data_IF_455504003737
#
_entry.id   IF_455504003737
#
_cell.length_a   1.000
_cell.length_b   1.000
_cell.length_c   1.000
_cell.angle_alpha   90.00
_cell.angle_beta   90.00
_cell.angle_gamma   90.00
#
_symmetry.space_group_name_H-M   'P 1'
#
loop_
_entity.id
_entity.type
_entity.pdbx_description
1 polymer ?
#
# COMPACT_ATOMS: atom_id res chain seq x y z
N UNK A 1 7.26 1.92 35.50
CA UNK A 1 9.06 1.20 35.19
C UNK A 1 8.88 0.42 34.21
N UNK A 2 9.11 1.36 32.92
CA UNK A 2 8.76 0.12 31.81
C UNK A 2 10.32 0.36 31.17
N UNK A 3 10.83 -0.57 31.19
CA UNK A 3 12.12 -0.90 30.31
C UNK A 3 12.14 -2.30 29.79
N UNK A 4 12.07 -2.29 28.60
CA UNK A 4 11.68 -3.87 27.75
C UNK A 4 12.10 -3.36 26.16
N UNK A 5 13.40 -3.98 26.03
CA UNK A 5 14.14 -3.46 24.39
C UNK A 5 13.26 -3.18 23.43
N UNK A 6 13.11 -2.45 22.66
CA UNK A 6 12.62 -1.89 21.36
C UNK A 6 12.88 -3.22 20.47
N UNK A 7 11.50 -3.80 20.18
CA UNK A 7 11.80 -4.84 18.83
C UNK A 7 11.59 -3.86 17.83
N UNK A 8 13.18 -3.94 17.32
CA UNK A 8 12.67 -3.31 15.96
C UNK A 8 12.24 -4.44 15.35
N UNK A 9 11.29 -3.90 14.75
CA UNK A 9 10.15 -4.88 14.10
C UNK A 9 11.25 -5.66 12.96
N UNK A 10 11.95 -6.28 12.40
CA UNK A 10 12.08 -7.02 11.52
C UNK A 10 11.03 -7.07 10.22
N UNK A 11 11.54 -6.46 8.98
CA UNK A 11 11.06 -6.54 7.94
C UNK A 11 10.88 -8.05 8.00
N UNK A 12 9.49 -8.34 8.12
CA UNK A 12 9.27 -9.94 7.71
C UNK A 12 9.67 -10.67 6.76
N UNK A 13 10.46 -11.31 7.12
CA UNK A 13 10.63 -12.25 5.68
C UNK A 13 9.81 -12.19 4.79
N UNK A 14 10.15 -11.92 3.42
CA UNK A 14 9.62 -11.86 2.12
C UNK A 14 9.14 -13.20 2.31
N UNK A 15 7.57 -13.45 2.12
CA UNK A 15 7.37 -14.73 2.08
C UNK A 15 7.37 -15.18 0.68
N UNK A 16 8.75 -15.73 0.67
CA UNK A 16 9.58 -16.47 -0.57
C UNK A 16 8.71 -17.38 -1.38
N UNK A 17 7.50 -18.05 -1.06
CA UNK A 17 6.77 -18.59 -2.11
C UNK A 17 5.57 -17.42 -2.63
N UNK A 18 4.67 -16.39 -1.83
CA UNK A 18 4.25 -15.80 -2.19
C UNK A 18 4.93 -14.65 -3.76
N UNK A 19 6.43 -14.08 -3.28
CA UNK A 19 6.78 -13.25 -4.07
C UNK A 19 7.31 -14.11 -5.65
N UNK A 20 7.51 -15.55 -5.79
CA UNK A 20 7.42 -16.28 -6.92
C UNK A 20 6.10 -16.49 -7.35
N UNK A 21 5.10 -16.78 -7.17
CA UNK A 21 3.36 -16.89 -7.20
C UNK A 21 3.50 -15.31 -7.87
N UNK A 22 3.39 -14.30 -7.22
CA UNK A 22 3.26 -12.52 -7.48
C UNK A 22 3.89 -12.83 -9.23
N UNK A 23 4.88 -12.73 -8.77
CA UNK A 23 5.87 -12.36 -10.18
C UNK A 23 5.53 -13.32 -11.44
N UNK A 24 4.71 -14.72 -11.57
CA UNK A 24 3.80 -14.91 -12.85
C UNK A 24 2.64 -14.22 -12.91
N UNK A 25 2.08 -14.12 -11.64
CA UNK A 25 0.61 -14.11 -11.91
C UNK A 25 -0.05 -12.90 -10.78
N UNK A 26 -0.46 -12.04 -11.70
CA UNK A 26 -0.89 -10.79 -11.35
C UNK A 26 -1.75 -10.65 -10.88
N UNK A 27 -1.76 -10.40 -9.42
CA UNK A 27 -3.08 -10.13 -8.77
C UNK A 27 -2.99 -11.15 -7.12
N UNK A 28 -2.19 -12.08 -7.70
CA UNK A 28 -2.03 -13.25 -6.48
C UNK A 28 -1.38 -13.11 -5.20
N UNK A 29 -0.75 -11.85 -4.51
CA UNK A 29 -0.61 -11.53 -3.24
C UNK A 29 -1.30 -10.06 -3.39
N UNK A 30 -2.67 -10.17 -4.13
CA UNK A 30 -2.91 -8.69 -3.93
C UNK A 30 -4.50 -8.88 -3.03
N UNK A 31 -4.96 -10.59 -3.75
CA UNK A 31 -6.27 -11.25 -2.88
C UNK A 31 -6.09 -10.99 -1.22
N UNK A 32 -4.59 -12.19 -1.29
CA UNK A 32 -4.36 -11.90 -0.12
C UNK A 32 -3.76 -11.38 1.25
N UNK A 33 -3.33 -10.25 0.44
CA UNK A 33 -3.41 -9.25 1.45
C UNK A 33 -4.79 -8.10 1.56
N UNK A 34 -5.74 -8.26 0.87
CA UNK A 34 -6.85 -7.89 1.36
C UNK A 34 -7.49 -8.49 1.97
N UNK A 35 -7.49 -9.70 1.74
CA UNK A 35 -8.26 -10.78 3.16
C UNK A 35 -7.45 -10.36 4.27
N UNK A 36 -6.46 -10.29 4.48
CA UNK A 36 -5.69 -10.28 5.88
C UNK A 36 -6.60 -9.27 6.01
N UNK A 37 -6.40 -7.73 5.64
CA UNK A 37 -6.31 -6.35 6.10
C UNK A 37 -7.87 -6.66 6.56
N UNK A 38 -8.94 -7.15 5.50
CA UNK A 38 -10.10 -7.16 5.97
C UNK A 38 -9.91 -8.27 7.45
N UNK A 39 -9.51 -9.25 7.75
CA UNK A 39 -9.74 -10.24 8.97
C UNK A 39 -9.17 -9.49 10.02
N UNK A 40 -8.04 -8.57 9.87
CA UNK A 40 -7.48 -7.47 10.82
C UNK A 40 -8.44 -6.71 11.30
N UNK A 41 -9.15 -6.35 10.52
CA UNK A 41 -9.65 -5.00 10.78
C UNK A 41 -11.47 -4.48 10.22
N UNK A 42 -12.02 -5.29 9.74
CA UNK A 42 -13.27 -5.04 9.34
C UNK A 42 -14.05 -4.66 11.10
N UNK A 43 -14.08 -6.13 11.67
CA UNK A 43 -14.77 -6.31 13.05
C UNK A 43 -14.82 -4.90 13.87
N UNK A 44 -13.45 -4.12 14.04
CA UNK A 44 -13.74 -3.54 14.99
C UNK A 44 -13.77 -2.39 14.19
N UNK A 45 -14.04 -1.59 13.11
CA UNK A 45 -14.37 -0.62 12.00
C UNK A 45 -15.68 -0.88 12.10
N UNK A 46 -16.82 -2.33 12.31
CA UNK A 46 -18.23 -2.55 12.20
C UNK A 46 -18.68 -1.98 13.38
N UNK A 47 -17.60 -2.47 13.95
CA UNK A 47 -18.56 -2.32 15.94
C UNK A 47 -18.03 -0.76 16.09
N UNK A 48 -17.24 -0.12 15.57
CA UNK A 48 -17.01 1.28 16.03
C UNK A 48 -18.21 2.34 14.94
N UNK A 49 -19.38 1.50 14.11
CA UNK A 49 -20.32 2.53 13.02
C UNK A 49 -19.36 2.94 12.13
N UNK A 50 -18.28 2.64 11.48
CA UNK A 50 -17.59 2.56 10.18
C UNK A 50 -17.57 1.04 9.31
N UNK A 51 -17.40 1.84 7.99
CA UNK A 51 -17.08 0.93 6.87
C UNK A 51 -15.45 0.68 6.36
N UNK A 52 -15.07 -0.46 6.67
CA UNK A 52 -13.77 -0.24 5.97
C UNK A 52 -13.50 -1.16 4.88
N UNK A 53 -12.84 -0.37 4.30
CA UNK A 53 -12.57 -0.80 2.63
C UNK A 53 -10.99 -0.73 2.81
N UNK A 54 -10.27 -2.04 2.30
CA UNK A 54 -9.15 -1.93 2.61
C UNK A 54 -8.53 -1.72 0.64
N UNK A 55 -7.80 -0.69 1.22
CA UNK A 55 -6.61 -0.15 0.12
C UNK A 55 -5.60 -1.13 0.33
N UNK A 56 -5.29 -2.47 -0.89
CA UNK A 56 -4.50 -3.17 -1.21
C UNK A 56 -3.77 -2.93 -2.42
N UNK A 57 -2.33 -2.70 -2.71
CA UNK A 57 -1.83 -2.76 -4.11
C UNK A 57 -0.56 -3.63 -3.77
N UNK A 58 -0.39 -3.99 -5.37
CA UNK A 58 0.84 -5.43 -5.17
C UNK A 58 1.77 -4.58 -5.74
N UNK A 59 3.14 -4.76 -5.53
CA UNK A 59 4.09 -4.06 -5.99
C UNK A 59 4.31 -3.76 -7.24
N UNK A 60 4.24 -4.80 -8.41
CA UNK A 60 4.62 -4.92 -9.79
C UNK A 60 3.10 -4.44 -10.04
N UNK A 61 2.52 -3.53 -9.37
CA UNK A 61 0.93 -3.18 -10.07
C UNK A 61 -0.51 -3.85 -9.97
N UNK A 62 -1.32 -3.09 -10.05
CA UNK A 62 -2.56 -3.94 -9.57
C UNK A 62 -3.51 -3.50 -8.49
N UNK A 63 -4.64 -2.85 -8.03
CA UNK A 63 -5.04 -2.49 -6.77
C UNK A 63 -6.30 -4.01 -7.05
N UNK A 64 -6.59 -3.65 -5.50
CA UNK A 64 -7.49 -5.00 -5.00
C UNK A 64 -9.12 -4.31 -5.70
N UNK A 65 -9.87 -5.29 -5.52
CA UNK A 65 -10.74 -5.38 -5.89
C UNK A 65 -11.85 -3.44 -5.45
N UNK A 66 -11.81 -4.00 -3.86
CA UNK A 66 -12.57 -2.64 -2.70
C UNK A 66 -11.86 -1.37 -3.42
N UNK A 67 -10.31 -1.55 -3.75
CA UNK A 67 -9.78 -0.24 -3.59
C UNK A 67 -9.76 0.73 -5.48
N UNK A 68 -10.24 -0.74 -6.28
CA UNK A 68 -10.51 0.12 -7.33
C UNK A 68 -12.02 0.45 -7.74
N UNK A 69 -13.04 0.16 -6.77
CA UNK A 69 -14.51 0.53 -6.73
C UNK A 69 -14.34 1.23 -6.19
N UNK A 70 -13.56 2.02 -5.36
CA UNK A 70 -13.52 3.06 -4.42
C UNK A 70 -13.28 4.30 -5.00
N UNK A 71 -11.63 4.01 -5.41
CA UNK A 71 -11.34 4.93 -6.71
C UNK A 71 -12.08 5.20 -8.12
N UNK A 72 -12.98 4.25 -8.33
CA UNK A 72 -13.94 4.62 -9.66
C UNK A 72 -14.88 5.23 -9.21
N UNK A 73 -15.26 5.04 -7.92
CA UNK A 73 -16.61 6.29 -7.39
C UNK A 73 -16.09 7.55 -7.14
N UNK A 74 -14.84 8.03 -7.06
CA UNK A 74 -14.14 9.15 -6.09
C UNK A 74 -13.92 9.31 -7.85
N UNK A 75 -13.20 9.08 -9.14
CA UNK A 75 -13.10 9.65 -10.25
C UNK A 75 -14.63 9.86 -10.89
N UNK A 76 -15.69 9.18 -10.79
CA UNK A 76 -16.81 9.73 -11.11
C UNK A 76 -17.19 10.89 -10.27
N UNK A 77 -17.04 10.85 -9.15
CA UNK A 77 -17.65 12.58 -8.60
C UNK A 77 -16.92 13.88 -9.32
N UNK A 78 -15.56 12.96 -9.16
CA UNK A 78 -14.53 13.99 -9.65
C UNK A 78 -14.77 14.31 -11.22
N UNK A 79 -14.96 13.13 -12.58
CA UNK A 79 -15.29 14.07 -13.85
C UNK A 79 -16.41 14.80 -13.84
N UNK A 80 -17.45 14.54 -13.12
CA UNK A 80 -18.88 15.70 -12.76
C UNK A 80 -18.36 16.78 -12.28
N UNK A 81 -17.46 16.97 -11.37
CA UNK A 81 -17.57 18.10 -10.56
C UNK A 81 -16.08 19.08 -11.59
N UNK A 82 -15.44 18.52 -12.45
CA UNK A 82 -14.36 18.90 -13.17
C UNK A 82 -14.98 19.17 -14.99
N UNK A 83 -16.38 18.69 -15.01
CA UNK A 83 -17.01 18.54 -16.62
C UNK A 83 -15.94 18.14 -17.43
N UNK A 84 -15.21 16.73 -17.05
CA UNK A 84 -13.86 16.09 -17.78
C UNK A 84 -14.99 14.20 -17.84
N UNK A 85 -14.54 14.16 -19.15
CA UNK A 85 -14.72 12.58 -19.24
C UNK A 85 -14.24 11.86 -18.55
N UNK A 86 -15.14 10.42 -18.58
CA UNK A 86 -14.87 9.89 -17.11
C UNK A 86 -13.82 9.02 -16.88
N UNK A 87 -13.93 8.36 -18.44
CA UNK A 87 -12.83 7.02 -18.98
C UNK A 87 -11.34 7.99 -18.89
N UNK A 88 -10.87 9.09 -19.02
CA UNK A 88 -9.44 10.43 -19.01
C UNK A 88 -9.53 9.96 -16.99
N UNK A 89 -10.62 10.52 -16.74
CA UNK A 89 -10.41 10.80 -15.33
C UNK A 89 -10.03 9.67 -14.52
N UNK A 90 -11.04 8.75 -14.77
CA UNK A 90 -10.39 7.90 -13.97
C UNK A 90 -9.10 7.20 -14.47
N UNK A 91 -8.64 6.84 -15.24
CA UNK A 91 -7.39 6.85 -15.84
C UNK A 91 -6.33 7.54 -15.30
N UNK A 92 -6.36 8.92 -15.69
CA UNK A 92 -5.62 9.85 -15.13
C UNK A 92 -5.54 9.71 -13.48
N UNK A 93 -6.44 9.76 -12.46
CA UNK A 93 -6.68 9.37 -11.67
C UNK A 93 -5.55 8.07 -10.99
N UNK A 94 -5.57 6.98 -11.30
CA UNK A 94 -5.10 6.08 -11.51
C UNK A 94 -3.42 6.14 -11.80
N UNK A 95 -3.34 6.69 -13.00
CA UNK A 95 -1.76 7.35 -12.83
C UNK A 95 -1.04 7.66 -11.70
N UNK A 96 -2.14 9.02 -11.42
CA UNK A 96 -1.10 10.00 -10.44
C UNK A 96 -0.89 9.30 -8.92
N UNK A 97 -1.77 8.48 -8.82
CA UNK A 97 -2.16 8.00 -7.23
C UNK A 97 -0.83 7.18 -7.31
N UNK A 98 -0.64 6.12 -8.56
CA UNK A 98 0.50 4.98 -8.79
C UNK A 98 1.69 6.23 -8.86
N UNK A 99 2.30 7.62 -9.17
CA UNK A 99 3.23 7.95 -9.37
C UNK A 99 3.07 8.64 -7.85
N UNK A 100 2.33 9.41 -6.86
CA UNK A 100 2.23 9.64 -5.35
C UNK A 100 2.73 8.31 -4.52
N UNK A 101 2.70 7.11 -5.06
CA UNK A 101 2.95 6.28 -4.31
C UNK A 101 4.28 5.77 -4.44
N UNK A 102 4.68 5.48 -5.66
CA UNK A 102 6.57 6.15 -6.15
C UNK A 102 7.27 7.25 -5.38
N UNK A 103 6.74 8.09 -5.59
CA UNK A 103 7.34 9.59 -4.53
C UNK A 103 7.58 9.16 -3.50
N UNK A 104 6.25 8.69 -2.88
CA UNK A 104 5.99 7.95 -1.53
C UNK A 104 7.44 7.15 -1.03
N UNK A 105 7.27 5.88 -1.90
CA UNK A 105 8.45 4.82 -1.43
C UNK A 105 9.98 5.23 -1.84
N UNK A 106 10.08 6.13 -2.72
CA UNK A 106 11.02 7.11 -3.04
C UNK A 106 11.55 7.63 -1.94
N UNK A 107 10.94 8.41 -1.30
CA UNK A 107 11.40 9.49 -0.19
C UNK A 107 11.30 8.45 0.82
N UNK A 108 10.42 7.68 1.64
CA UNK A 108 11.35 6.54 2.39
C UNK A 108 12.72 6.27 2.00
N UNK A 109 12.75 5.49 0.89
CA UNK A 109 14.39 5.78 0.93
C UNK A 109 15.88 6.47 0.57
N UNK A 110 15.54 7.61 0.78
CA UNK A 110 15.68 8.77 0.36
C UNK A 110 16.07 9.30 1.74
N UNK A 111 15.46 8.81 2.91
CA UNK A 111 15.20 9.94 3.86
C UNK A 111 15.88 8.54 4.90
N UNK A 112 15.66 6.79 4.10
CA UNK A 112 16.27 6.14 5.44
C UNK A 112 18.19 6.66 5.90
N UNK A 113 18.36 7.10 7.01
CA UNK A 113 19.74 6.96 7.14
C UNK A 113 19.43 5.70 8.23
N UNK A 114 19.90 4.41 7.34
CA UNK A 114 20.56 3.37 8.60
C UNK A 114 21.70 4.02 9.57
N UNK A 115 21.56 3.86 10.47
CA UNK A 115 22.16 3.84 11.73
C UNK A 115 23.39 2.41 11.75
N UNK A 116 24.62 2.48 10.66
CA UNK A 116 25.53 2.19 10.98
C UNK A 116 26.50 1.71 11.84
N UNK A 117 27.11 1.05 12.13
CA UNK A 117 28.26 1.16 13.15
C UNK A 117 29.40 1.97 12.78
N UNK A 118 29.93 2.87 13.68
CA UNK A 118 31.24 3.55 13.19
C UNK A 118 32.08 2.51 12.17
N UNK A 119 32.36 0.87 12.57
CA UNK A 119 33.17 -0.14 11.75
C UNK A 119 32.74 0.42 10.28
N UNK A 120 31.41 0.30 9.76
CA UNK A 120 30.56 -0.05 8.65
C UNK A 120 30.39 1.45 7.87
N UNK A 121 30.63 2.43 8.50
CA UNK A 121 30.50 3.46 7.91
C UNK A 121 31.38 4.47 7.56
N UNK A 122 32.67 4.30 8.10
CA UNK A 122 34.19 4.71 7.79
C UNK A 122 34.22 6.49 8.61
N UNK A 123 33.14 6.73 8.91
CA UNK A 123 33.85 7.84 9.74
C UNK A 123 34.34 7.86 11.17
N UNK A 124 35.66 7.55 11.56
CA UNK A 124 36.27 8.68 12.14
C UNK A 124 36.44 9.44 12.59
#
# INVERSE_FOLDING_TARGET
MFSGPGHYSYLPHLQEPRVATAAVVQGSSLGVAEARKLYLHAANCHRAGMTFIPMAIEALGGWSSSAFEVIGHISRLLAVYLGHPLSETCCHLFQKLSVALWRGNASMWATHRPSLPASVDGFI
#
